data_IF_893213437153
#
_entry.id   IF_893213437153
#
_cell.length_a   1.000
_cell.length_b   1.000
_cell.length_c   1.000
_cell.angle_alpha   90.00
_cell.angle_beta   90.00
_cell.angle_gamma   90.00
#
_symmetry.space_group_name_H-M   'P 1'
#
loop_
_entity.id
_entity.type
_entity.pdbx_description
1 polymer ?
#
# COMPACT_ATOMS: atom_id res chain seq x y z
N UNK A 1 16.05 19.17 12.62
CA UNK A 1 14.85 19.24 12.30
C UNK A 1 14.15 19.43 10.61
N UNK A 2 13.83 18.42 10.44
CA UNK A 2 13.70 18.09 8.52
C UNK A 2 13.19 16.70 7.90
N UNK A 3 12.75 16.26 8.45
CA UNK A 3 11.53 14.95 7.93
C UNK A 3 9.93 15.44 7.38
N UNK A 4 10.07 17.07 7.06
CA UNK A 4 8.91 17.67 6.00
C UNK A 4 9.11 17.88 5.07
N UNK A 5 9.81 16.99 4.07
CA UNK A 5 9.85 17.43 2.98
C UNK A 5 7.82 17.07 2.24
N UNK A 6 7.21 17.66 1.95
CA UNK A 6 5.89 17.36 1.76
C UNK A 6 6.06 16.71 0.65
N UNK A 7 5.90 15.38 0.88
CA UNK A 7 5.66 14.43 -0.37
C UNK A 7 4.74 15.02 -1.56
N UNK A 8 4.71 15.02 -2.56
CA UNK A 8 3.63 15.81 -3.98
C UNK A 8 2.74 14.55 -3.71
N UNK A 9 1.92 15.66 -4.47
CA UNK A 9 0.54 14.45 -4.48
C UNK A 9 0.85 13.22 -5.92
N UNK A 10 1.78 13.84 -6.26
CA UNK A 10 2.57 12.92 -7.66
C UNK A 10 3.65 11.65 -7.24
N UNK A 11 4.30 11.98 -5.87
CA UNK A 11 4.78 10.89 -5.22
C UNK A 11 3.97 9.98 -4.40
N UNK A 12 2.49 10.69 -3.95
CA UNK A 12 2.12 9.32 -2.74
C UNK A 12 1.26 8.74 -3.88
N UNK A 13 0.77 9.45 -5.23
CA UNK A 13 -0.30 8.31 -6.10
C UNK A 13 0.89 7.21 -6.85
N UNK A 14 2.32 7.73 -7.00
CA UNK A 14 3.33 6.97 -7.90
C UNK A 14 3.46 5.79 -6.71
N UNK A 15 3.75 6.12 -5.42
CA UNK A 15 3.73 5.21 -4.01
C UNK A 15 2.69 4.27 -3.97
N UNK A 16 1.64 4.38 -4.25
CA UNK A 16 -0.01 3.88 -4.31
C UNK A 16 0.38 2.80 -5.04
N UNK A 17 0.19 3.34 -6.66
CA UNK A 17 0.19 2.57 -7.63
C UNK A 17 1.47 1.49 -7.52
N UNK A 18 2.71 1.18 -6.75
CA UNK A 18 3.77 0.55 -7.10
C UNK A 18 3.35 -0.41 -5.77
N UNK A 19 2.64 -0.02 -4.87
CA UNK A 19 2.14 -0.83 -3.34
C UNK A 19 1.45 -1.60 -4.23
N UNK A 20 0.01 -1.52 -4.72
CA UNK A 20 -1.21 -2.21 -5.43
C UNK A 20 -0.63 -2.99 -6.48
N UNK A 21 0.24 -3.05 -7.03
CA UNK A 21 0.89 -3.54 -7.98
C UNK A 21 1.98 -4.89 -7.44
N UNK A 22 2.40 -4.52 -6.74
CA UNK A 22 3.57 -5.64 -5.88
C UNK A 22 1.78 -6.60 -5.06
N UNK A 23 0.70 -6.04 -4.62
CA UNK A 23 -0.08 -6.69 -3.67
C UNK A 23 -0.92 -7.50 -4.61
N UNK A 24 -0.97 -7.35 -5.98
CA UNK A 24 -1.36 -7.89 -7.37
C UNK A 24 -0.82 -9.23 -7.37
N UNK A 25 0.34 -8.83 -7.83
CA UNK A 25 1.48 -10.04 -7.84
C UNK A 25 2.29 -10.71 -6.93
N UNK A 26 1.89 -10.15 -5.65
CA UNK A 26 2.18 -10.96 -4.57
C UNK A 26 0.78 -10.87 -2.88
N UNK A 27 0.03 -11.66 -3.32
CA UNK A 27 -1.09 -11.73 -2.86
C UNK A 27 -1.03 -11.91 -1.07
N UNK A 28 -1.60 -11.84 -0.17
CA UNK A 28 -1.08 -12.27 1.06
C UNK A 28 -0.42 -11.67 2.52
N UNK A 29 0.61 -10.86 1.88
CA UNK A 29 2.06 -10.54 2.72
C UNK A 29 0.88 -9.03 3.27
N UNK A 30 2.02 -9.25 4.39
CA UNK A 30 1.95 -8.36 5.33
C UNK A 30 2.64 -7.07 5.35
N UNK A 31 2.67 -5.93 5.69
CA UNK A 31 2.75 -4.52 5.31
C UNK A 31 3.90 -4.99 5.77
N UNK A 32 4.89 -5.34 6.42
CA UNK A 32 6.43 -5.34 7.12
C UNK A 32 7.03 -6.25 5.64
N UNK A 33 6.75 -7.20 5.25
CA UNK A 33 7.15 -7.96 3.96
C UNK A 33 7.17 -6.60 2.83
N UNK A 34 5.93 -6.41 2.77
CA UNK A 34 5.82 -5.00 1.35
C UNK A 34 6.89 -3.84 1.59
N UNK A 35 7.12 -3.92 2.83
CA UNK A 35 7.90 -2.46 2.93
C UNK A 35 9.45 -2.78 2.55
N UNK A 36 9.51 -4.12 3.12
CA UNK A 36 10.92 -4.55 2.85
C UNK A 36 11.44 -4.36 1.15
N UNK A 37 10.77 -4.55 0.70
CA UNK A 37 10.23 -5.02 -0.98
C UNK A 37 10.44 -3.48 -1.67
N UNK A 38 9.93 -2.99 -1.68
CA UNK A 38 9.47 -1.51 -2.01
C UNK A 38 10.36 -0.74 -1.11
N UNK A 39 11.18 -0.92 -0.11
CA UNK A 39 12.44 0.26 0.36
C UNK A 39 11.17 1.26 0.81
N UNK A 40 10.30 0.63 1.61
CA UNK A 40 8.98 1.96 2.35
C UNK A 40 8.73 1.48 4.09
N UNK A 41 8.35 2.90 4.04
CA UNK A 41 7.97 2.58 5.80
C UNK A 41 6.48 2.62 6.32
N UNK A 42 5.65 1.86 6.88
CA UNK A 42 4.75 1.93 7.31
C UNK A 42 3.68 3.31 7.60
N UNK A 43 4.45 4.46 7.89
CA UNK A 43 3.91 5.87 8.47
C UNK A 43 4.03 6.34 6.73
N UNK A 44 4.86 5.86 6.02
CA UNK A 44 4.74 6.08 4.46
C UNK A 44 3.29 5.61 3.82
N UNK A 45 3.28 4.44 3.68
CA UNK A 45 2.23 3.92 3.38
C UNK A 45 0.85 3.71 4.02
N UNK A 46 0.27 4.08 5.54
CA UNK A 46 -0.39 4.70 6.08
C UNK A 46 -1.29 5.16 5.40
N UNK A 47 -1.49 6.20 5.06
CA UNK A 47 -2.45 7.16 4.27
C UNK A 47 -2.74 6.61 2.45
N UNK A 48 -1.69 5.94 1.95
CA UNK A 48 -1.81 5.49 0.89
C UNK A 48 -2.90 4.38 0.67
N UNK A 49 -2.17 3.20 1.69
CA UNK A 49 -2.98 2.46 1.96
C UNK A 49 -4.79 2.71 2.20
N UNK A 50 -4.79 3.37 3.06
CA UNK A 50 -6.30 4.09 3.50
C UNK A 50 -7.01 4.58 2.46
N UNK A 51 -6.75 4.77 1.15
CA UNK A 51 -7.06 5.48 -0.02
C UNK A 51 -6.78 4.27 -1.05
N UNK A 52 -6.23 3.57 -1.37
CA UNK A 52 -6.31 2.55 -2.03
C UNK A 52 -7.59 1.29 -1.18
N UNK A 53 -7.91 0.73 -0.02
CA UNK A 53 -8.98 0.29 0.61
C UNK A 53 -10.27 1.37 -0.08
N UNK A 54 -10.12 2.38 -0.04
CA UNK A 54 -11.34 3.54 -0.08
C UNK A 54 -11.66 2.93 -1.58
N UNK A 55 -10.43 3.36 -2.71
CA UNK A 55 -10.98 3.12 -3.94
C UNK A 55 -11.28 1.43 -4.31
N UNK A 56 -11.36 0.63 -3.19
CA UNK A 56 -11.31 -1.13 -3.31
C UNK A 56 -10.00 -1.53 -4.52
N UNK A 57 -8.85 -0.67 -4.92
CA UNK A 57 -8.04 -1.57 -5.59
C UNK A 57 -7.10 -2.43 -4.53
N UNK A 58 -7.03 -2.58 -3.20
CA UNK A 58 -6.88 -3.43 -2.56
C UNK A 58 -7.72 -3.68 -0.91
N UNK A 59 -7.24 -5.17 -0.54
CA UNK A 59 -8.31 -5.41 0.85
C UNK A 59 -7.55 -5.78 1.61
N UNK A 60 -7.58 -5.55 3.06
CA UNK A 60 -7.02 -6.13 4.20
C UNK A 60 -7.86 -7.03 4.48
N UNK A 61 -7.05 -8.02 5.19
CA UNK A 61 -7.82 -9.33 5.89
C UNK A 61 -6.67 -9.38 7.30
N UNK A 62 -7.39 -9.90 8.65
CA UNK A 62 -6.67 -9.99 9.80
C UNK A 62 -6.69 -8.55 10.28
N UNK A 63 -5.80 -8.88 11.63
CA UNK A 63 -6.37 -7.64 12.82
C UNK A 63 -4.64 -7.48 13.18
N UNK A 64 -4.66 -6.30 13.65
CA UNK A 64 -3.33 -5.77 14.09
C UNK A 64 -1.95 -6.15 13.22
N UNK A 65 -1.03 -6.70 13.85
CA UNK A 65 0.30 -7.45 13.09
C UNK A 65 -0.10 -8.61 12.04
N UNK A 66 -1.32 -9.49 12.22
CA UNK A 66 -1.31 -9.81 11.43
C UNK A 66 -2.53 -9.93 10.13
N UNK A 67 -2.53 -8.44 10.03
CA UNK A 67 -2.89 -7.79 8.60
C UNK A 67 -2.00 -8.22 7.15
N UNK A 68 -3.18 -9.01 6.73
CA UNK A 68 -2.82 -9.35 4.93
C UNK A 68 -3.09 -8.40 4.23
N UNK A 69 -2.27 -8.25 3.12
CA UNK A 69 -2.99 -7.47 1.95
C UNK A 69 -3.20 -8.37 0.40
N UNK A 70 -4.68 -7.90 -0.47
CA UNK A 70 -4.65 -8.97 -1.29
C UNK A 70 -5.34 -7.93 -2.12
N UNK A 71 -5.26 -8.47 -3.05
CA UNK A 71 -5.41 -7.36 -4.80
C UNK A 71 -7.27 -7.12 -4.58
N UNK A 72 -7.62 -5.81 -4.30
CA UNK A 72 -9.32 -5.75 -4.43
C UNK A 72 -9.97 -5.76 -6.14
N UNK A 73 -11.19 -5.63 -5.66
CA UNK A 73 -11.79 -6.12 -6.88
C UNK A 73 -11.90 -5.14 -8.21
N UNK A 74 -11.33 -3.88 -8.14
CA UNK A 74 -11.12 -3.11 -8.98
C UNK A 74 -9.65 -3.58 -9.99
N UNK A 75 -8.59 -3.94 -9.02
CA UNK A 75 -7.35 -4.19 -9.52
C UNK A 75 -7.20 -5.39 -10.35
N UNK A 76 -8.23 -5.99 -10.31
CA UNK A 76 -8.54 -7.08 -11.30
C UNK A 76 -8.77 -7.11 -12.70
N UNK A 77 -9.87 -5.55 -12.51
CA UNK A 77 -10.60 -5.42 -13.80
C UNK A 77 -9.41 -4.28 -14.99
N UNK A 78 -8.20 -4.40 -14.50
CA UNK A 78 -7.00 -3.28 -15.40
C UNK A 78 -6.16 -4.02 -15.74
#
# INVERSE_FOLDING_TARGET
>A
GGRGAKRTAADLEALSQRFAAYVKSNPGLRIEQINKELGTSTKDLALPIRKLISEGMISAKGKKRSTTYFPGKKAAKN
#
